data_IF_287964897686
#
_entry.id   IF_287964897686
#
_cell.length_a   1.000
_cell.length_b   1.000
_cell.length_c   1.000
_cell.angle_alpha   90.00
_cell.angle_beta   90.00
_cell.angle_gamma   90.00
#
_symmetry.space_group_name_H-M   'P 1'
#
loop_
_entity.id
_entity.type
_entity.pdbx_description
1 polymer ?
#
# COMPACT_ATOMS: atom_id res chain seq x y z
N UNK A 1 -2.35 -3.14 -23.57
CA UNK A 1 -2.49 -0.98 -23.97
C UNK A 1 -2.97 -0.54 -22.74
N UNK A 2 -1.72 0.35 -22.04
CA UNK A 2 -2.25 1.33 -20.78
C UNK A 2 -2.42 2.64 -21.52
N UNK A 3 -3.94 3.13 -21.21
CA UNK A 3 -4.51 4.48 -21.86
C UNK A 3 -4.62 5.22 -20.08
N UNK A 4 -3.80 6.22 -20.79
CA UNK A 4 -3.45 7.43 -19.40
C UNK A 4 -4.29 8.19 -20.43
N UNK A 5 -5.70 8.89 -19.33
CA UNK A 5 -6.00 10.54 -20.21
C UNK A 5 -6.33 10.84 -18.74
N UNK A 6 -6.12 12.00 -19.07
CA UNK A 6 -6.80 13.52 -18.26
C UNK A 6 -8.03 13.91 -18.68
N UNK A 7 -9.35 13.98 -17.71
CA UNK A 7 -10.44 13.92 -18.48
C UNK A 7 -10.89 15.04 -17.23
N UNK A 8 -11.63 16.31 -18.08
CA UNK A 8 -11.76 17.18 -17.57
C UNK A 8 -13.81 16.92 -17.70
N UNK A 9 -14.35 17.08 -16.33
CA UNK A 9 -16.26 16.33 -16.34
C UNK A 9 -16.29 17.95 -16.21
N UNK A 10 -17.01 18.50 -17.20
CA UNK A 10 -17.97 19.90 -16.72
C UNK A 10 -19.04 19.25 -16.77
N UNK A 11 -19.50 19.81 -15.49
CA UNK A 11 -20.84 19.87 -15.05
C UNK A 11 -22.20 20.49 -15.47
N UNK A 12 -23.43 20.09 -15.59
CA UNK A 12 -24.45 20.51 -16.69
C UNK A 12 -24.53 21.89 -15.77
N UNK A 13 -24.56 23.01 -16.39
CA UNK A 13 -25.65 24.22 -15.88
C UNK A 13 -26.77 24.66 -15.04
N UNK A 14 -26.34 25.18 -13.39
CA UNK A 14 -27.13 25.72 -13.17
C UNK A 14 -26.63 27.23 -13.21
N UNK A 15 -27.73 28.28 -13.23
CA UNK A 15 -27.44 29.65 -13.10
C UNK A 15 -26.00 30.41 -12.65
N UNK A 16 -25.26 30.10 -13.00
CA UNK A 16 -23.76 30.67 -12.52
C UNK A 16 -23.86 31.95 -12.33
N UNK A 17 -23.71 32.50 -10.79
CA UNK A 17 -22.77 33.43 -10.15
C UNK A 17 -21.88 33.75 -9.96
N UNK A 18 -20.55 32.26 -10.51
CA UNK A 18 -19.86 32.41 -10.78
C UNK A 18 -19.13 31.34 -11.48
N UNK A 19 -17.69 31.05 -11.79
CA UNK A 19 -17.50 30.61 -12.58
C UNK A 19 -17.10 28.66 -12.15
N UNK A 20 -17.73 27.34 -12.82
CA UNK A 20 -17.65 26.31 -11.87
C UNK A 20 -16.41 26.13 -11.17
N UNK A 21 -16.59 25.26 -10.56
CA UNK A 21 -15.96 24.65 -10.12
C UNK A 21 -15.06 23.41 -10.32
N UNK A 22 -13.98 22.92 -11.21
CA UNK A 22 -13.81 21.75 -12.14
C UNK A 22 -12.80 21.34 -11.12
N UNK A 23 -13.00 19.92 -11.13
CA UNK A 23 -12.42 18.88 -10.93
C UNK A 23 -11.55 18.74 -11.31
N UNK A 24 -9.89 18.36 -11.55
CA UNK A 24 -9.13 17.76 -12.12
C UNK A 24 -8.66 16.44 -11.16
N UNK A 25 -8.62 15.58 -12.06
CA UNK A 25 -8.83 13.81 -11.82
C UNK A 25 -7.92 13.11 -12.89
N UNK A 26 -6.42 12.64 -12.31
CA UNK A 26 -5.78 11.41 -13.11
C UNK A 26 -6.63 10.26 -12.82
N UNK A 27 -6.87 9.64 -14.06
CA UNK A 27 -7.54 8.39 -14.55
C UNK A 27 -6.28 7.17 -15.01
N UNK A 28 -6.31 6.37 -14.44
CA UNK A 28 -5.72 5.01 -15.32
C UNK A 28 -6.53 3.82 -15.20
N UNK A 29 -6.58 3.30 -16.14
CA UNK A 29 -6.97 2.16 -16.43
C UNK A 29 -5.84 1.19 -17.13
N UNK A 30 -6.33 0.10 -16.88
CA UNK A 30 -5.51 -1.42 -17.11
C UNK A 30 -6.37 -2.07 -17.32
N UNK A 31 -6.27 -3.00 -18.68
CA UNK A 31 -7.15 -4.49 -19.08
C UNK A 31 -6.08 -5.47 -19.67
N UNK A 32 -6.51 -6.72 -19.17
CA UNK A 32 -5.52 -7.93 -20.09
C UNK A 32 -5.54 -9.13 -18.88
N UNK A 33 -5.04 -10.50 -19.36
CA UNK A 33 -4.85 -11.50 -18.83
C UNK A 33 -3.73 -11.03 -17.69
N UNK A 34 -2.86 -10.28 -17.85
CA UNK A 34 -1.64 -10.13 -17.05
C UNK A 34 -1.84 -9.13 -15.93
N UNK A 35 -2.97 -8.67 -15.99
CA UNK A 35 -3.17 -7.28 -15.47
C UNK A 35 -3.70 -7.73 -13.62
N UNK A 36 -3.46 -7.63 -12.97
CA UNK A 36 -3.95 -7.82 -11.50
C UNK A 36 -4.47 -6.03 -10.54
N UNK A 37 -4.65 -6.33 -9.45
CA UNK A 37 -4.57 -5.44 -8.19
C UNK A 37 -3.57 -4.92 -7.82
N UNK A 38 -2.34 -5.61 -8.01
CA UNK A 38 -1.57 -5.45 -7.60
C UNK A 38 -0.02 -4.88 -9.02
N UNK A 39 -0.31 -4.53 -9.78
CA UNK A 39 -0.29 -4.03 -11.28
C UNK A 39 -0.54 -2.40 -10.93
N UNK A 40 -1.79 -2.35 -10.49
CA UNK A 40 -2.84 -1.02 -10.52
C UNK A 40 -2.09 -0.23 -8.97
N UNK A 41 -1.77 -1.23 -7.96
CA UNK A 41 -0.97 -0.39 -6.65
C UNK A 41 0.34 -0.45 -7.07
N UNK A 42 0.90 -0.86 -8.06
CA UNK A 42 2.60 -0.67 -8.35
C UNK A 42 2.53 0.69 -9.22
N UNK A 43 1.22 0.99 -10.21
CA UNK A 43 1.06 2.01 -11.06
C UNK A 43 0.78 3.54 -9.97
N UNK A 44 -0.03 3.36 -8.43
CA UNK A 44 0.13 4.29 -7.79
C UNK A 44 1.16 4.57 -6.67
N UNK A 45 2.31 2.99 -6.37
CA UNK A 45 3.37 3.65 -5.89
C UNK A 45 3.99 4.18 -6.93
N UNK A 46 4.53 4.07 -7.98
CA UNK A 46 5.47 4.67 -9.02
C UNK A 46 4.87 6.48 -8.68
N UNK A 47 4.21 6.77 -8.56
CA UNK A 47 3.06 8.10 -8.46
C UNK A 47 3.46 8.39 -7.30
N UNK A 48 3.47 7.76 -5.98
CA UNK A 48 3.87 7.88 -4.93
C UNK A 48 5.71 8.36 -4.75
N UNK A 49 6.12 7.44 -5.12
CA UNK A 49 7.76 7.88 -5.29
C UNK A 49 8.19 8.88 -6.04
N UNK A 50 7.93 9.39 -7.49
CA UNK A 50 7.72 10.02 -8.28
C UNK A 50 7.55 11.83 -7.13
N UNK A 51 7.03 11.59 -6.47
CA UNK A 51 6.64 12.56 -6.07
C UNK A 51 6.95 13.20 -5.04
N UNK A 52 8.13 12.25 -4.07
CA UNK A 52 8.57 11.64 -2.82
C UNK A 52 7.30 11.74 -1.38
N UNK A 53 6.42 11.20 -1.59
CA UNK A 53 5.46 11.23 -1.13
C UNK A 53 4.99 8.92 -0.88
N UNK A 54 4.37 9.14 0.47
CA UNK A 54 4.00 7.25 0.75
C UNK A 54 2.45 7.61 0.57
N UNK A 55 2.15 6.29 -0.25
CA UNK A 55 0.34 6.25 -0.10
C UNK A 55 0.33 4.78 1.09
N UNK A 56 -0.96 5.58 1.64
CA UNK A 56 -1.53 4.02 2.36
C UNK A 56 -2.96 3.78 1.89
N UNK A 57 -3.19 2.80 2.03
CA UNK A 57 -3.95 1.86 1.40
C UNK A 57 -5.12 1.55 2.23
N UNK A 58 -6.75 1.65 1.83
CA UNK A 58 -7.74 1.19 2.72
C UNK A 58 -8.75 0.68 2.03
N UNK A 59 -9.65 -0.76 2.47
CA UNK A 59 -10.67 -0.95 1.56
C UNK A 59 -11.69 -0.14 2.07
N UNK A 60 -12.13 -0.15 0.52
CA UNK A 60 -13.66 0.63 0.18
C UNK A 60 -14.34 -0.05 -0.80
N UNK A 61 -15.84 -0.12 -0.38
CA UNK A 61 -17.14 0.32 -1.51
C UNK A 61 -17.36 1.17 -2.18
N UNK A 62 -17.55 0.61 -3.22
CA UNK A 62 -17.88 1.71 -4.89
C UNK A 62 -18.84 0.34 -5.50
N UNK A 63 -20.14 0.60 -6.18
CA UNK A 63 -20.85 -0.23 -6.73
C UNK A 63 -20.32 -0.43 -7.87
N UNK A 64 -19.63 0.55 -8.65
CA UNK A 64 -18.63 0.11 -9.80
C UNK A 64 -17.26 -1.03 -9.60
N UNK A 65 -16.98 -0.99 -8.28
CA UNK A 65 -15.95 -1.89 -7.77
C UNK A 65 -15.85 -3.09 -7.32
N UNK A 66 -14.99 -3.99 -7.56
CA UNK A 66 -15.07 -5.53 -6.85
C UNK A 66 -15.10 -5.16 -5.38
N UNK A 67 -16.12 -5.53 -4.76
CA UNK A 67 -15.92 -6.12 -3.18
C UNK A 67 -14.72 -5.80 -2.61
N UNK A 68 -14.05 -7.14 -2.88
CA UNK A 68 -13.08 -7.41 -2.27
C UNK A 68 -11.57 -7.00 -2.87
N UNK A 69 -11.83 -6.29 -4.12
CA UNK A 69 -10.03 -5.72 -4.82
C UNK A 69 -10.48 -4.55 -4.93
N UNK A 70 -11.01 -3.49 -4.25
CA UNK A 70 -11.12 -1.81 -3.82
C UNK A 70 -10.15 -0.91 -2.31
N UNK A 71 -9.91 -0.44 -3.13
CA UNK A 71 -9.03 0.02 -1.83
C UNK A 71 -8.89 2.05 -2.59
N UNK A 72 -9.09 2.43 -1.33
CA UNK A 72 -9.35 4.18 -1.12
C UNK A 72 -7.61 4.11 -1.19
N UNK A 73 -7.50 5.75 -1.80
CA UNK A 73 -5.62 6.11 -1.67
C UNK A 73 -6.09 7.27 -0.57
N UNK A 74 -4.83 6.73 0.14
CA UNK A 74 -4.60 8.18 1.19
C UNK A 74 -3.30 8.61 0.89
N UNK A 75 -3.13 9.78 1.43
CA UNK A 75 -1.34 10.44 1.92
C UNK A 75 -1.47 11.38 3.12
N UNK A 76 -1.02 10.95 3.85
CA UNK A 76 -1.20 11.06 4.99
C UNK A 76 -1.97 11.30 5.84
N UNK A 77 -2.79 10.54 5.74
CA UNK A 77 -4.37 10.07 6.01
C UNK A 77 -5.70 10.88 5.58
N UNK A 78 -5.12 11.77 4.42
CA UNK A 78 -5.88 12.17 3.79
C UNK A 78 -6.31 11.79 2.73
N UNK A 79 -7.89 11.28 2.13
CA UNK A 79 -8.10 10.27 1.30
C UNK A 79 -8.22 11.06 -0.52
N UNK A 80 -7.01 10.85 -1.23
CA UNK A 80 -7.05 11.61 -2.41
C UNK A 80 -7.42 10.37 -3.54
N UNK A 81 -8.23 10.03 -3.37
CA UNK A 81 -8.77 8.38 -4.82
C UNK A 81 -8.96 7.14 -4.03
N UNK A 82 -8.61 6.51 -5.25
CA UNK A 82 -9.57 5.20 -5.28
C UNK A 82 -8.76 4.00 -6.60
N UNK A 83 -8.68 3.01 -6.32
CA UNK A 83 -8.16 2.09 -7.24
C UNK A 83 -8.31 0.63 -7.39
N UNK A 84 -9.38 -0.06 -8.04
CA UNK A 84 -9.69 -1.45 -8.23
C UNK A 84 -10.09 -2.11 -8.94
N UNK A 85 -10.13 -3.21 -8.89
CA UNK A 85 -10.75 -4.03 -10.25
C UNK A 85 -12.20 -3.68 -10.75
N UNK A 86 -12.98 -3.59 -11.97
CA UNK A 86 -14.22 -3.21 -12.30
C UNK A 86 -15.22 -4.19 -11.57
N UNK A 87 -16.29 -4.19 -11.21
CA UNK A 87 -17.66 -5.13 -10.79
C UNK A 87 -17.88 -6.09 -12.13
N UNK A 88 -17.85 -6.88 -11.71
CA UNK A 88 -18.57 -7.75 -12.44
C UNK A 88 -19.61 -7.77 -13.21
N UNK A 89 -20.61 -6.64 -13.08
CA UNK A 89 -21.93 -6.55 -13.34
C UNK A 89 -21.50 -5.76 -14.51
N UNK A 90 -20.84 -4.48 -14.52
CA UNK A 90 -19.92 -3.86 -15.41
C UNK A 90 -19.25 -4.16 -16.94
N UNK A 91 -18.41 -5.41 -16.26
CA UNK A 91 -17.39 -5.99 -17.36
C UNK A 91 -18.53 -6.71 -18.12
N UNK A 92 -19.64 -7.69 -17.30
CA UNK A 92 -20.31 -8.34 -18.39
C UNK A 92 -21.08 -7.38 -19.30
N UNK A 93 -22.00 -6.31 -18.80
CA UNK A 93 -22.26 -5.11 -19.96
C UNK A 93 -21.56 -5.07 -20.56
N UNK A 94 -20.64 -4.66 -20.22
CA UNK A 94 -19.57 -4.42 -21.22
C UNK A 94 -19.02 -5.18 -22.16
N UNK A 95 -19.29 -6.58 -21.96
CA UNK A 95 -18.95 -7.59 -22.92
C UNK A 95 -17.06 -7.69 -22.55
N UNK A 96 -17.06 -7.41 -21.49
CA UNK A 96 -15.03 -7.69 -21.37
C UNK A 96 -14.83 -8.66 -21.57
N UNK A 97 -13.77 -9.53 -22.10
CA UNK A 97 -13.49 -10.95 -21.90
C UNK A 97 -12.58 -11.19 -20.93
N UNK A 98 -11.61 -10.14 -20.51
CA UNK A 98 -10.62 -10.07 -19.06
C UNK A 98 -10.69 -8.77 -17.92
N UNK A 99 -10.16 -9.36 -16.72
CA UNK A 99 -10.55 -8.14 -16.01
C UNK A 99 -9.97 -6.73 -16.30
N UNK A 100 -10.44 -5.46 -16.08
CA UNK A 100 -10.25 -4.29 -16.40
C UNK A 100 -10.00 -3.77 -14.49
N UNK A 101 -8.93 -2.93 -14.99
CA UNK A 101 -8.71 -2.22 -12.79
C UNK A 101 -8.71 -0.91 -13.40
N UNK A 102 -9.13 -0.05 -12.56
CA UNK A 102 -9.53 1.39 -12.54
C UNK A 102 -8.55 2.18 -11.61
N UNK A 103 -8.27 3.25 -11.65
CA UNK A 103 -7.77 4.74 -10.31
C UNK A 103 -7.92 5.71 -10.64
N UNK A 104 -8.42 6.17 -9.65
CA UNK A 104 -8.67 7.93 -9.86
C UNK A 104 -8.20 8.55 -8.84
N UNK A 105 -7.41 9.56 -9.23
CA UNK A 105 -6.69 10.33 -8.02
C UNK A 105 -6.90 11.70 -8.34
N UNK A 106 -7.58 12.96 -7.29
CA UNK A 106 -7.77 14.07 -7.35
C UNK A 106 -6.55 14.83 -7.31
N UNK A 107 -6.02 15.48 -8.51
CA UNK A 107 -5.09 16.03 -8.61
C UNK A 107 -5.07 17.17 -7.65
N UNK A 108 -6.04 18.33 -7.22
CA UNK A 108 -5.95 19.21 -6.28
C UNK A 108 -5.53 18.86 -5.21
N UNK A 109 -5.86 17.53 -4.29
CA UNK A 109 -5.75 16.99 -3.44
C UNK A 109 -3.94 16.40 -3.24
N UNK A 110 -3.74 16.09 -4.29
CA UNK A 110 -2.55 15.33 -4.91
C UNK A 110 -1.66 16.13 -4.95
N UNK A 111 -1.48 17.69 -5.48
CA UNK A 111 -0.61 18.81 -5.23
C UNK A 111 -0.35 19.13 -4.01
N UNK A 112 -0.98 19.08 -3.50
CA UNK A 112 -0.76 19.65 -1.82
C UNK A 112 0.38 19.08 -1.49
N UNK A 113 1.13 18.15 -1.78
CA UNK A 113 1.88 17.41 -1.57
C UNK A 113 3.32 17.58 -2.44
N UNK A 114 3.14 18.48 -3.49
CA UNK A 114 3.99 18.42 -4.38
C UNK A 114 5.07 19.94 -4.29
N UNK A 115 6.41 19.12 -4.80
CA UNK A 115 7.20 20.61 -4.09
C UNK A 115 7.79 20.72 -2.60
N UNK A 116 7.38 19.46 -1.78
CA UNK A 116 7.85 19.33 -0.74
C UNK A 116 9.70 19.26 -0.74
N UNK A 117 10.14 20.09 0.26
CA UNK A 117 11.83 20.17 -0.60
C UNK A 117 12.05 18.62 0.27
N UNK A 118 12.81 18.44 -0.76
CA UNK A 118 13.75 17.39 -0.76
C UNK A 118 14.86 17.14 0.09
N UNK A 119 14.97 16.78 1.22
CA UNK A 119 16.39 16.77 2.79
C UNK A 119 16.92 15.95 2.38
N UNK A 120 18.30 16.49 2.27
CA UNK A 120 19.33 15.62 1.54
C UNK A 120 20.14 14.13 3.08
N UNK A 121 19.47 13.07 3.04
CA UNK A 121 19.78 12.17 4.23
C UNK A 121 21.05 11.59 3.51
N UNK A 122 22.04 12.00 4.22
CA UNK A 122 23.84 10.91 4.06
C UNK A 122 23.66 9.52 4.12
N UNK A 123 24.19 8.94 3.80
CA UNK A 123 24.13 7.46 3.50
C UNK A 123 24.92 7.33 4.64
N UNK A 124 24.58 6.00 5.36
CA UNK A 124 24.86 5.01 6.58
C UNK A 124 26.33 4.74 6.31
N UNK A 125 27.40 5.10 7.47
CA UNK A 125 28.52 4.84 7.14
C UNK A 125 28.83 3.61 7.59
N UNK A 126 27.79 3.40 8.45
CA UNK A 126 27.17 1.63 8.88
C UNK A 126 26.70 0.60 8.36
N UNK A 127 27.13 -0.38 8.06
CA UNK A 127 26.09 -2.00 7.32
C UNK A 127 24.93 -1.62 8.12
N UNK A 128 23.87 -2.27 7.03
CA UNK A 128 22.52 -2.67 8.05
C UNK A 128 22.38 -3.91 7.61
N UNK A 129 21.66 -4.22 8.84
CA UNK A 129 21.37 -5.88 9.41
C UNK A 129 19.99 -6.19 8.16
N UNK A 130 20.26 -7.12 7.79
CA UNK A 130 18.78 -7.65 7.40
C UNK A 130 18.09 -9.27 8.76
N UNK A 131 16.80 -9.12 8.59
CA UNK A 131 16.50 -10.27 9.52
C UNK A 131 15.20 -10.86 8.70
N UNK A 132 14.81 -11.72 8.36
CA UNK A 132 14.11 -12.60 7.69
C UNK A 132 12.74 -13.28 9.10
N UNK A 133 12.27 -13.33 9.08
CA UNK A 133 11.00 -13.48 9.85
C UNK A 133 9.45 -13.59 9.18
N UNK A 134 9.01 -15.13 9.61
CA UNK A 134 7.75 -15.52 9.69
C UNK A 134 7.25 -15.60 10.72
N UNK A 135 5.83 -14.88 10.73
CA UNK A 135 4.48 -15.16 11.47
C UNK A 135 3.56 -15.90 11.14
N UNK A 136 2.83 -16.89 11.75
CA UNK A 136 1.75 -17.14 12.01
C UNK A 136 0.28 -16.55 12.56
N UNK A 137 -0.52 -16.12 12.01
CA UNK A 137 -1.38 -15.02 12.33
C UNK A 137 -2.89 -15.47 11.47
N UNK A 138 -3.76 -14.87 12.26
CA UNK A 138 -5.00 -15.23 11.55
C UNK A 138 -5.45 -14.08 10.15
N UNK A 139 -6.02 -14.77 9.57
CA UNK A 139 -6.46 -14.66 8.27
C UNK A 139 -6.71 -12.85 8.01
N UNK A 140 -8.07 -12.22 8.49
CA UNK A 140 -8.29 -11.33 8.41
C UNK A 140 -7.14 -10.18 8.78
N UNK A 141 -5.99 -10.26 9.86
CA UNK A 141 -4.72 -9.47 9.45
C UNK A 141 -4.46 -9.05 8.13
N UNK A 142 -4.05 -7.96 8.26
CA UNK A 142 -3.71 -7.53 6.62
C UNK A 142 -2.37 -7.32 7.50
N UNK A 143 -1.91 -7.44 5.93
CA UNK A 143 -0.25 -6.94 5.90
C UNK A 143 0.20 -5.56 6.59
N UNK A 144 -0.33 -4.39 6.28
CA UNK A 144 0.06 -3.14 6.31
C UNK A 144 -0.07 -2.68 8.15
N UNK A 145 -1.43 -3.51 8.49
CA UNK A 145 -1.25 -3.88 10.32
C UNK A 145 -0.11 -4.20 10.84
N UNK A 146 0.60 -5.30 10.42
CA UNK A 146 2.04 -6.19 10.87
C UNK A 146 3.02 -5.32 10.25
N UNK A 147 2.87 -4.53 9.11
CA UNK A 147 4.06 -3.93 8.92
C UNK A 147 4.14 -2.47 9.85
N UNK A 148 2.82 -2.20 9.97
CA UNK A 148 2.98 -1.00 11.03
C UNK A 148 3.14 -0.98 12.03
N UNK A 149 3.08 -2.37 13.34
CA UNK A 149 3.49 -2.67 14.39
C UNK A 149 4.86 -2.94 14.32
N UNK A 150 5.65 -3.61 13.27
CA UNK A 150 6.83 -3.98 13.02
C UNK A 150 7.52 -2.22 13.30
N UNK A 151 6.65 -0.96 12.01
CA UNK A 151 7.66 -0.20 12.24
C UNK A 151 7.42 0.85 13.54
N UNK A 152 6.65 0.72 14.54
CA UNK A 152 6.02 1.15 15.53
C UNK A 152 7.17 0.49 16.96
N UNK A 153 7.61 -0.75 16.71
CA UNK A 153 8.14 -1.36 17.55
C UNK A 153 9.83 -1.21 17.89
N UNK A 154 10.09 -0.29 16.54
CA UNK A 154 11.91 -0.51 16.44
C UNK A 154 11.87 0.96 15.98
N UNK A 155 12.76 2.29 16.28
CA UNK A 155 13.42 2.98 15.23
C UNK A 155 14.21 2.80 14.21
N UNK A 156 14.78 1.77 14.18
CA UNK A 156 16.01 1.61 13.50
C UNK A 156 15.60 0.23 12.24
N UNK A 157 14.18 0.08 12.52
CA UNK A 157 13.20 -0.43 11.05
C UNK A 157 13.49 0.80 10.16
N UNK A 158 14.31 0.64 8.94
CA UNK A 158 14.14 0.97 7.56
C UNK A 158 13.14 0.74 6.23
N UNK A 159 13.28 -0.89 6.65
CA UNK A 159 12.58 -0.94 5.52
C UNK A 159 11.73 -2.67 5.55
N UNK A 160 10.66 -2.96 5.31
CA UNK A 160 10.20 -3.99 5.59
C UNK A 160 9.80 -4.50 4.11
N UNK A 161 9.88 -5.95 3.87
CA UNK A 161 9.66 -6.35 2.49
C UNK A 161 9.02 -8.09 2.87
N UNK A 162 7.36 -7.44 3.18
CA UNK A 162 7.06 -8.93 2.59
C UNK A 162 7.19 -9.76 1.57
N UNK A 163 7.75 -11.40 1.45
CA UNK A 163 8.20 -11.69 0.33
C UNK A 163 7.81 -13.00 0.11
N UNK A 164 6.90 -13.93 1.40
CA UNK A 164 5.97 -14.68 0.83
C UNK A 164 4.60 -15.06 2.32
N UNK A 165 3.72 -15.32 1.58
CA UNK A 165 2.50 -15.53 2.66
C UNK A 165 2.06 -16.89 2.03
N UNK A 166 1.71 -18.02 2.84
CA UNK A 166 1.40 -19.58 2.81
C UNK A 166 0.36 -20.02 3.38
N UNK A 167 -0.68 -20.37 2.73
CA UNK A 167 -1.73 -20.91 3.18
C UNK A 167 -1.73 -22.46 3.30
N UNK A 168 -1.55 -23.49 4.15
CA UNK A 168 -1.06 -24.68 3.47
C UNK A 168 -1.72 -25.75 4.78
N UNK A 169 -1.18 -26.76 4.28
CA UNK A 169 -1.39 -28.31 5.69
C UNK A 169 -0.69 -28.32 6.64
N UNK A 170 0.16 -26.98 6.91
CA UNK A 170 1.65 -26.99 8.13
C UNK A 170 0.80 -25.88 8.54
N UNK A 171 -0.27 -24.98 8.36
CA UNK A 171 -0.65 -23.88 9.13
C UNK A 171 -1.84 -24.14 10.06
N UNK A 172 -2.58 -23.80 10.94
CA UNK A 172 -3.58 -24.44 11.29
C UNK A 172 -4.84 -23.63 10.40
N UNK A 173 -6.19 -24.44 10.29
CA UNK A 173 -7.20 -23.90 9.76
C UNK A 173 -7.56 -22.41 10.22
N UNK A 174 -7.64 -21.27 9.32
CA UNK A 174 -8.58 -19.75 9.66
C UNK A 174 -6.88 -19.32 9.94
N UNK A 175 -5.83 -19.76 9.87
CA UNK A 175 -4.63 -18.85 10.01
C UNK A 175 -3.63 -18.79 8.69
N UNK A 176 -2.89 -18.07 8.22
CA UNK A 176 -1.92 -17.67 7.33
C UNK A 176 -0.27 -17.61 7.74
N UNK A 177 0.75 -17.93 7.43
CA UNK A 177 2.05 -17.59 7.35
C UNK A 177 2.41 -16.45 6.51
N UNK A 178 3.08 -15.57 7.07
CA UNK A 178 3.51 -14.24 6.52
C UNK A 178 5.00 -14.05 7.00
N UNK A 179 6.28 -13.96 5.81
CA UNK A 179 6.99 -13.82 6.36
C UNK A 179 8.16 -12.55 5.24
N UNK A 180 8.88 -11.79 6.40
CA UNK A 180 9.09 -10.32 6.02
C UNK A 180 10.41 -10.73 6.20
N UNK A 181 11.31 -10.01 5.30
CA UNK A 181 12.51 -9.48 5.56
C UNK A 181 12.83 -7.60 6.13
N UNK A 182 12.88 -7.72 7.51
CA UNK A 182 12.96 -6.53 7.89
C UNK A 182 14.62 -5.97 8.26
N UNK A 183 14.79 -4.73 7.21
CA UNK A 183 16.54 -3.87 7.46
C UNK A 183 16.20 -2.86 8.48
N UNK A 184 17.25 -3.21 9.43
CA UNK A 184 17.70 -2.07 10.44
C UNK A 184 19.08 -1.89 9.68
N UNK A 185 18.82 0.08 9.93
CA UNK A 185 19.70 1.07 9.34
C UNK A 185 20.09 1.40 10.97
N UNK A 186 21.97 1.85 11.68
CA UNK A 186 21.83 2.29 12.16
C UNK A 186 22.30 3.75 11.81
N UNK A 187 22.47 4.30 13.18
CA UNK A 187 22.51 6.03 13.06
C UNK A 187 23.58 6.23 13.42
N UNK A 188 24.47 5.80 14.31
CA UNK A 188 25.38 6.49 14.95
C UNK A 188 26.42 5.39 15.43
N UNK A 189 26.21 4.25 15.26
CA UNK A 189 26.99 3.00 15.95
C UNK A 189 26.79 1.80 15.27
N UNK A 190 27.82 0.87 14.37
CA UNK A 190 27.04 -0.50 13.81
C UNK A 190 26.45 -1.24 15.15
N UNK A 191 25.65 -2.01 14.61
CA UNK A 191 24.96 -3.15 15.40
C UNK A 191 26.02 -4.45 15.49
N UNK A 192 25.66 -4.70 17.12
CA UNK A 192 26.54 -6.25 17.27
C UNK A 192 24.71 -7.29 16.87
N UNK A 193 25.29 -8.47 17.33
CA UNK A 193 24.15 -9.32 16.93
C UNK A 193 23.44 -9.70 18.38
N UNK A 194 23.82 -9.35 19.38
CA UNK A 194 23.06 -8.76 20.77
C UNK A 194 21.95 -7.81 20.21
N UNK A 195 22.24 -6.76 20.07
CA UNK A 195 21.35 -5.94 19.70
C UNK A 195 20.58 -6.17 18.69
N UNK A 196 20.79 -6.46 17.75
CA UNK A 196 19.28 -7.15 16.27
C UNK A 196 18.94 -7.98 17.24
N UNK A 197 19.22 -8.91 17.74
CA UNK A 197 18.58 -9.92 18.70
C UNK A 197 17.49 -9.16 19.58
N UNK A 198 17.90 -8.29 19.87
CA UNK A 198 16.66 -7.87 21.22
C UNK A 198 15.87 -7.13 20.26
N UNK A 199 16.16 -6.43 19.48
CA UNK A 199 15.01 -5.40 18.38
C UNK A 199 14.23 -6.61 17.75
N UNK A 200 14.63 -7.48 17.17
CA UNK A 200 13.85 -8.78 17.34
C UNK A 200 12.47 -9.59 18.01
N UNK A 201 13.40 -9.55 19.06
CA UNK A 201 12.46 -10.06 20.60
C UNK A 201 11.71 -9.16 20.75
N UNK A 202 11.81 -7.75 21.12
CA UNK A 202 11.04 -6.07 21.13
C UNK A 202 9.40 -6.28 19.71
N UNK A 203 9.85 -6.66 18.32
CA UNK A 203 9.06 -7.14 17.77
C UNK A 203 8.05 -7.93 18.01
N UNK A 204 8.96 -9.48 17.89
CA UNK A 204 8.12 -10.59 18.19
C UNK A 204 7.39 -10.35 19.82
N UNK A 205 7.34 -9.93 20.99
CA UNK A 205 6.47 -9.06 22.20
C UNK A 205 5.34 -7.95 21.46
N UNK A 206 6.28 -7.13 20.49
CA UNK A 206 4.59 -6.03 20.40
C UNK A 206 3.56 -6.81 19.36
N UNK A 207 4.03 -7.67 18.28
CA UNK A 207 3.43 -8.41 17.44
C UNK A 207 2.34 -9.40 18.29
N UNK A 208 3.21 -9.92 19.70
CA UNK A 208 2.14 -10.44 20.59
C UNK A 208 1.46 -10.76 20.88
N UNK A 209 1.18 -9.49 21.55
CA UNK A 209 0.40 -8.65 22.39
C UNK A 209 -0.87 -8.23 21.67
N UNK A 210 -0.51 -7.54 20.54
CA UNK A 210 -1.14 -6.93 19.63
C UNK A 210 -1.89 -7.31 18.55
N UNK A 211 -2.03 -8.52 18.20
CA UNK A 211 -2.36 -9.41 17.40
C UNK A 211 -2.55 -10.85 17.90
N UNK A 212 -2.05 -11.33 18.87
CA UNK A 212 -1.83 -12.50 19.26
C UNK A 212 -0.85 -13.13 18.32
N UNK A 213 0.41 -12.83 17.27
CA UNK A 213 1.13 -13.50 16.52
C UNK A 213 2.22 -13.63 17.13
N UNK A 214 2.57 -15.41 15.92
CA UNK A 214 3.11 -16.10 16.86
C UNK A 214 4.65 -16.49 15.86
N UNK A 215 6.00 -16.02 15.96
CA UNK A 215 6.88 -16.17 15.60
C UNK A 215 7.06 -17.88 14.92
N UNK A 216 7.15 -18.02 13.13
CA UNK A 216 7.28 -19.61 12.88
C UNK A 216 8.37 -19.76 13.02
N UNK A 217 8.94 -21.00 14.17
CA UNK A 217 10.28 -21.41 14.26
C UNK A 217 10.83 -22.30 12.70
#
# INVERSE_FOLDING_TARGET
RTVTGVQTCALPILPLTSYPDERKVLCVGTFGNNESFFTMKGIANTIAESMDIEFTYEPVQKSFLHPYQAVKVLCEGTEIGYFGKAAYDIQNELSMRTSAYIMELDLKELSRWYGKKRTFQPISKFQEEKRDLAFVMDKNISCGDVENCIREANKYVKEIRLFDVYEGGQIPEGKKSMAFTVTFAPKEEAFDFEKVQKFVEKICKKLQNEFNIELRG
#
